data_IF_425968050342
#
_entry.id   IF_425968050342
#
_cell.length_a   1.000
_cell.length_b   1.000
_cell.length_c   1.000
_cell.angle_alpha   90.00
_cell.angle_beta   90.00
_cell.angle_gamma   90.00
#
_symmetry.space_group_name_H-M   'P 1'
#
loop_
_entity.id
_entity.type
_entity.pdbx_description
1 polymer ?
#
# COMPACT_ATOMS: atom_id res chain seq x y z
N UNK A 1 -33.16 -0.51 68.33
CA UNK A 1 -33.91 -0.93 67.05
C UNK A 1 -32.60 -1.20 65.38
N UNK A 2 -32.41 -2.53 65.13
CA UNK A 2 -31.57 -1.57 64.03
C UNK A 2 -32.45 -2.01 62.80
N UNK A 3 -32.14 -0.22 62.12
CA UNK A 3 -32.78 -0.30 60.94
C UNK A 3 -31.94 -1.00 59.76
N UNK A 4 -32.88 -2.09 58.96
CA UNK A 4 -32.39 -3.35 57.67
C UNK A 4 -32.31 -1.89 56.36
N UNK A 5 -31.05 -2.03 56.42
CA UNK A 5 -30.57 -1.44 54.85
C UNK A 5 -30.86 -1.88 53.70
N UNK A 6 -32.25 -2.01 53.46
CA UNK A 6 -32.61 -2.06 51.91
C UNK A 6 -32.45 -1.15 50.97
N UNK A 7 -31.99 0.20 51.17
CA UNK A 7 -31.90 0.74 50.41
C UNK A 7 -30.33 0.77 49.80
N UNK A 8 -29.67 0.36 50.52
CA UNK A 8 -28.16 0.04 49.72
C UNK A 8 -27.83 -1.45 49.05
N UNK A 9 -28.93 -2.46 49.27
CA UNK A 9 -28.73 -3.45 48.71
C UNK A 9 -29.71 -2.83 46.68
N UNK A 10 -30.27 -2.32 46.84
CA UNK A 10 -31.16 -1.80 45.43
C UNK A 10 -29.93 -1.17 44.76
N UNK A 11 -29.22 -0.18 45.54
CA UNK A 11 -28.25 0.98 44.86
C UNK A 11 -26.82 0.24 44.23
N UNK A 12 -26.37 -1.03 44.68
CA UNK A 12 -25.40 -2.25 44.79
C UNK A 12 -25.76 -3.02 43.46
N UNK A 13 -27.56 -3.24 43.33
CA UNK A 13 -27.81 -3.66 41.78
C UNK A 13 -27.84 -3.03 41.15
N UNK A 14 -28.21 -1.70 41.29
CA UNK A 14 -28.33 -0.63 40.18
C UNK A 14 -27.07 -0.64 39.25
N UNK A 15 -25.94 -0.54 40.08
CA UNK A 15 -24.70 0.12 40.04
C UNK A 15 -23.87 -1.34 39.17
N UNK A 16 -24.16 -2.59 39.54
CA UNK A 16 -23.97 -3.78 38.85
C UNK A 16 -24.45 -3.38 37.50
N UNK A 17 -25.77 -3.55 37.20
CA UNK A 17 -26.39 -3.79 36.30
C UNK A 17 -25.38 -2.37 35.23
N UNK A 18 -25.18 -1.35 35.66
CA UNK A 18 -24.64 0.04 34.75
C UNK A 18 -23.02 -0.70 34.32
N UNK A 19 -22.38 -1.43 34.90
CA UNK A 19 -21.37 -1.77 35.15
C UNK A 19 -21.22 -2.93 34.08
N UNK A 20 -22.34 -3.87 34.05
CA UNK A 20 -22.30 -5.29 33.16
C UNK A 20 -22.55 -4.19 31.48
N UNK A 21 -23.61 -3.76 31.40
CA UNK A 21 -23.68 -2.72 30.20
C UNK A 21 -22.38 -1.76 29.66
N UNK A 22 -22.08 -1.20 30.68
CA UNK A 22 -20.19 -0.56 30.47
C UNK A 22 -19.52 -1.49 29.69
N UNK A 23 -19.14 -2.92 30.65
CA UNK A 23 -18.45 -3.81 30.09
C UNK A 23 -18.55 -4.40 28.50
N UNK A 24 -19.78 -4.48 28.22
CA UNK A 24 -20.33 -4.90 27.03
C UNK A 24 -20.55 -3.98 25.33
N UNK A 25 -20.12 -2.78 26.16
CA UNK A 25 -20.00 -1.33 25.34
C UNK A 25 -18.26 -1.50 25.14
N UNK A 26 -17.94 -1.64 26.06
CA UNK A 26 -16.16 -1.50 26.12
C UNK A 26 -15.70 -2.67 25.50
N UNK A 27 -16.28 -3.77 25.83
CA UNK A 27 -15.75 -4.59 24.31
C UNK A 27 -15.72 -4.73 22.93
N UNK A 28 -17.33 -4.51 22.71
CA UNK A 28 -17.69 -3.97 21.42
C UNK A 28 -16.62 -2.40 20.93
N UNK A 29 -16.17 -1.88 21.63
CA UNK A 29 -16.05 -0.22 21.08
C UNK A 29 -14.67 -0.63 20.80
N UNK A 30 -13.80 -1.49 21.58
CA UNK A 30 -12.14 -2.00 21.51
C UNK A 30 -12.22 -2.95 20.02
N UNK A 31 -12.83 -4.13 20.31
CA UNK A 31 -13.19 -4.80 18.67
C UNK A 31 -13.76 -3.71 17.75
N UNK A 32 -14.21 -2.81 17.40
CA UNK A 32 -14.46 -1.69 16.30
C UNK A 32 -13.39 -1.11 16.12
N UNK A 33 -12.41 -0.67 17.28
CA UNK A 33 -11.48 0.07 17.13
C UNK A 33 -9.99 -0.62 16.76
N UNK A 34 -10.39 -1.63 17.16
CA UNK A 34 -9.14 -2.90 16.47
C UNK A 34 -9.04 -3.40 15.06
N UNK A 35 -10.45 -3.21 14.60
CA UNK A 35 -10.96 -3.46 13.08
C UNK A 35 -10.57 -2.17 12.08
N UNK A 36 -10.70 -1.33 13.02
CA UNK A 36 -10.72 0.03 11.96
C UNK A 36 -9.90 0.66 11.92
N UNK A 37 -8.07 0.24 13.18
CA UNK A 37 -7.19 0.40 12.67
C UNK A 37 -6.30 -0.38 11.70
N UNK A 38 -6.86 -1.86 11.83
CA UNK A 38 -6.54 -2.70 10.47
C UNK A 38 -6.79 -2.16 9.19
N UNK A 39 -8.19 -1.85 8.86
CA UNK A 39 -8.61 -1.35 7.99
C UNK A 39 -8.12 -0.16 7.69
N UNK A 40 -7.24 0.91 8.51
CA UNK A 40 -6.62 2.08 8.05
C UNK A 40 -5.03 1.79 7.43
N UNK A 41 -4.56 0.77 8.41
CA UNK A 41 -3.47 0.14 8.19
C UNK A 41 -3.34 -0.07 6.64
N UNK A 42 -4.25 -0.97 6.27
CA UNK A 42 -4.27 -1.70 5.15
C UNK A 42 -4.90 -0.66 3.92
N UNK A 43 -5.65 0.54 4.18
CA UNK A 43 -5.58 1.58 3.41
C UNK A 43 -4.52 2.12 2.99
N UNK A 44 -3.57 2.99 4.15
CA UNK A 44 -2.56 3.29 3.79
C UNK A 44 -1.12 2.65 2.91
N UNK A 45 -1.59 1.22 2.61
CA UNK A 45 -0.67 0.23 2.58
C UNK A 45 -1.10 0.60 0.37
N UNK A 46 -2.25 0.23 1.08
CA UNK A 46 -2.87 0.67 -0.90
C UNK A 46 -2.68 1.69 -1.24
N UNK A 47 -2.72 3.11 -0.68
CA UNK A 47 -2.82 4.75 -1.11
C UNK A 47 -1.17 4.32 -1.68
N UNK A 48 -0.06 4.52 -0.89
CA UNK A 48 1.07 4.04 -0.96
C UNK A 48 2.04 3.46 -2.59
N UNK A 49 1.14 2.23 -1.79
CA UNK A 49 1.54 1.27 -3.42
C UNK A 49 0.73 1.54 -4.72
N UNK A 50 -0.42 2.18 -4.71
CA UNK A 50 -0.85 2.82 -5.55
C UNK A 50 0.03 4.20 -6.53
N UNK A 51 0.51 4.84 -5.76
CA UNK A 51 1.40 6.12 -5.48
C UNK A 51 2.66 6.16 -6.45
N UNK A 52 3.64 5.11 -5.92
CA UNK A 52 4.74 4.29 -6.57
C UNK A 52 4.26 3.02 -7.52
N UNK A 53 3.39 2.75 -7.69
CA UNK A 53 3.14 1.86 -8.99
C UNK A 53 2.85 3.19 -9.93
N UNK A 54 1.75 4.14 -9.75
CA UNK A 54 1.45 4.72 -11.03
C UNK A 54 2.80 5.86 -11.59
N UNK A 55 3.77 6.11 -9.94
CA UNK A 55 4.45 6.55 -10.56
C UNK A 55 5.40 6.15 -11.42
N UNK A 56 6.11 5.14 -10.74
CA UNK A 56 6.91 3.86 -12.11
C UNK A 56 6.27 3.80 -13.45
N UNK A 57 4.80 3.62 -13.41
CA UNK A 57 4.01 3.86 -14.81
C UNK A 57 3.83 5.12 -15.65
N UNK A 58 3.77 6.40 -14.93
CA UNK A 58 3.96 7.30 -15.78
C UNK A 58 5.73 7.63 -16.48
N UNK A 59 6.23 7.19 -16.00
CA UNK A 59 7.89 7.24 -16.22
C UNK A 59 8.11 6.12 -17.64
N UNK A 60 7.65 5.20 -17.39
CA UNK A 60 7.22 4.43 -18.94
C UNK A 60 6.15 4.99 -19.87
N UNK A 61 5.24 5.63 -19.52
CA UNK A 61 4.37 6.57 -20.55
C UNK A 61 5.56 7.71 -20.71
N UNK A 62 5.90 8.34 -20.02
CA UNK A 62 6.67 9.39 -20.52
C UNK A 62 7.99 9.01 -21.71
N UNK A 63 8.43 7.45 -21.39
CA UNK A 63 9.70 6.64 -22.33
C UNK A 63 10.86 6.71 -21.34
N UNK A 64 10.46 6.52 -20.52
CA UNK A 64 11.92 6.07 -19.40
C UNK A 64 12.04 4.32 -19.40
N UNK A 65 13.11 3.95 -20.01
CA UNK A 65 13.01 2.71 -20.41
C UNK A 65 14.46 2.01 -19.75
N UNK A 66 15.84 3.01 -19.33
CA UNK A 66 16.71 2.69 -18.78
C UNK A 66 16.52 3.08 -17.30
N UNK A 67 17.73 2.51 -16.48
CA UNK A 67 17.71 2.60 -15.13
C UNK A 67 17.91 4.09 -14.87
N UNK A 68 18.73 5.03 -15.62
CA UNK A 68 19.08 6.10 -15.53
C UNK A 68 17.78 7.18 -15.16
N UNK A 69 17.15 7.01 -16.22
CA UNK A 69 15.57 7.28 -15.78
C UNK A 69 14.29 7.31 -15.13
N UNK A 70 15.30 5.86 -14.37
CA UNK A 70 14.54 6.04 -13.37
C UNK A 70 14.88 5.88 -12.11
N UNK A 71 15.99 6.02 -12.12
CA UNK A 71 16.96 6.59 -10.86
C UNK A 71 16.88 7.93 -10.89
N UNK A 72 16.73 9.16 -11.57
CA UNK A 72 15.82 10.48 -10.73
C UNK A 72 14.83 10.67 -10.10
N UNK A 73 13.76 9.39 -9.92
CA UNK A 73 12.88 9.55 -9.35
C UNK A 73 12.65 8.33 -7.67
N UNK A 74 13.71 7.20 -8.33
CA UNK A 74 14.30 5.93 -7.25
C UNK A 74 15.71 5.92 -7.30
N UNK A 75 15.84 6.67 -5.75
CA UNK A 75 17.46 6.39 -5.83
C UNK A 75 17.83 5.44 -5.40
N UNK A 76 17.41 4.82 -5.21
CA UNK A 76 18.24 2.76 -4.36
C UNK A 76 17.78 2.22 -5.44
N UNK A 77 17.07 2.40 -6.75
CA UNK A 77 16.60 1.37 -7.76
C UNK A 77 17.66 0.10 -7.99
N UNK A 78 17.63 -1.02 -8.22
CA UNK A 78 18.50 -1.51 -8.54
C UNK A 78 17.50 -2.69 -9.84
N UNK A 79 18.92 -3.31 -10.60
CA UNK A 79 18.43 -4.48 -11.52
C UNK A 79 19.04 -4.47 -13.07
N UNK A 80 18.66 -4.99 -13.90
CA UNK A 80 18.88 -5.25 -15.45
C UNK A 80 18.24 -4.46 -16.39
N UNK A 81 18.49 -4.42 -17.54
CA UNK A 81 17.66 -3.81 -18.71
C UNK A 81 16.64 -4.29 -18.79
N UNK A 82 15.17 -3.57 -18.37
CA UNK A 82 14.27 -3.71 -18.57
C UNK A 82 13.35 -5.19 -17.64
N UNK A 83 14.40 -5.34 -15.99
CA UNK A 83 14.18 -5.70 -14.99
C UNK A 83 14.56 -5.35 -13.90
N UNK A 84 13.83 -4.29 -13.22
CA UNK A 84 13.99 -2.71 -12.35
C UNK A 84 13.45 -3.64 -10.63
N UNK A 85 13.68 -3.08 -9.68
CA UNK A 85 13.26 -3.20 -8.38
C UNK A 85 13.76 -2.22 -7.31
N UNK A 86 12.49 -2.11 -6.57
CA UNK A 86 12.21 -0.79 -5.80
C UNK A 86 12.46 -1.94 -4.66
N UNK A 87 13.26 -1.13 -3.31
CA UNK A 87 12.75 -1.78 -2.21
C UNK A 87 12.79 -0.89 -0.82
N UNK A 88 11.32 -1.20 -0.23
CA UNK A 88 10.54 -0.45 0.72
C UNK A 88 11.07 -0.68 2.42
N UNK A 89 10.97 0.32 3.22
CA UNK A 89 10.67 -0.39 4.97
C UNK A 89 9.53 -0.42 4.95
N UNK A 90 8.90 -0.07 6.28
CA UNK A 90 8.19 -0.42 7.29
C UNK A 90 6.86 0.89 6.54
N UNK A 91 8.10 1.88 7.11
CA UNK A 91 7.63 3.40 6.52
C UNK A 91 7.80 3.96 5.16
N UNK A 92 7.71 3.25 3.92
CA UNK A 92 7.74 3.50 2.72
C UNK A 92 9.06 4.32 2.08
N UNK A 93 9.76 4.34 3.27
CA UNK A 93 11.05 4.98 2.93
C UNK A 93 11.87 3.79 1.76
N UNK A 94 12.71 4.05 1.04
CA UNK A 94 13.78 3.44 -0.03
C UNK A 94 15.18 3.14 0.63
N UNK A 95 15.01 1.47 0.75
CA UNK A 95 16.33 1.13 1.45
C UNK A 95 16.90 -0.21 0.44
N UNK A 96 17.77 -0.63 0.89
CA UNK A 96 18.49 -1.78 0.17
C UNK A 96 17.58 -2.86 0.31
N UNK A 97 17.98 -3.99 0.08
CA UNK A 97 17.37 -5.18 -0.05
C UNK A 97 17.05 -5.97 1.29
N UNK A 98 18.10 -6.14 2.00
CA UNK A 98 18.57 -6.85 3.27
C UNK A 98 17.33 -6.34 4.06
N UNK A 99 16.93 -5.35 4.62
CA UNK A 99 15.56 -5.21 5.21
C UNK A 99 14.30 -4.71 5.01
N UNK A 100 14.32 -4.80 3.56
CA UNK A 100 13.01 -4.72 2.89
C UNK A 100 11.82 -5.37 3.21
N UNK A 101 10.81 -4.63 3.75
CA UNK A 101 9.20 -5.13 3.64
C UNK A 101 8.38 -5.29 2.84
N UNK A 102 8.52 -4.39 1.66
CA UNK A 102 8.15 -4.03 0.20
C UNK A 102 8.86 -3.94 -0.64
N UNK A 103 8.47 -4.91 -1.94
CA UNK A 103 9.55 -4.33 -2.54
C UNK A 103 8.83 -4.30 -4.65
N UNK A 104 9.38 -3.60 -5.28
CA UNK A 104 8.14 -3.09 -6.31
C UNK A 104 9.45 -3.65 -7.39
N UNK A 105 8.82 -4.42 -8.48
CA UNK A 105 9.28 -4.84 -9.86
C UNK A 105 8.59 -4.44 -10.93
N UNK A 106 9.39 -3.83 -11.88
CA UNK A 106 9.62 -2.76 -13.19
C UNK A 106 9.69 -3.89 -14.37
N UNK A 107 8.89 -4.68 -14.94
CA UNK A 107 9.59 -5.20 -15.77
C UNK A 107 8.96 -4.55 -17.58
N UNK A 108 10.37 -4.46 -17.98
CA UNK A 108 9.77 -4.00 -19.51
C UNK A 108 10.32 -4.75 -20.33
N UNK A 109 9.00 -5.29 -21.27
CA UNK A 109 9.45 -6.15 -22.44
C UNK A 109 9.16 -4.93 -23.96
N UNK A 110 10.54 -4.67 -24.38
CA UNK A 110 10.38 -3.93 -25.86
C UNK A 110 9.88 -4.94 -27.15
N UNK A 111 9.21 -4.56 -27.74
CA UNK A 111 8.41 -4.88 -28.99
C UNK A 111 8.80 -4.15 -30.28
N UNK A 112 8.60 -4.37 -31.26
CA UNK A 112 9.18 -3.47 -32.33
C UNK A 112 8.04 -2.26 -32.59
N UNK A 113 6.83 -2.82 -32.37
CA UNK A 113 5.89 -1.49 -32.33
C UNK A 113 5.17 -1.16 -30.95
N UNK A 114 5.86 -1.97 -29.87
CA UNK A 114 4.81 -1.56 -28.72
C UNK A 114 6.35 -1.84 -27.92
N UNK A 115 5.70 -1.25 -26.19
CA UNK A 115 6.04 -1.32 -24.94
C UNK A 115 5.62 -2.03 -24.37
N UNK A 116 5.81 -3.09 -23.71
CA UNK A 116 4.92 -3.85 -22.49
C UNK A 116 5.51 -3.17 -21.08
N UNK A 117 4.71 -2.93 -20.19
CA UNK A 117 5.31 -2.86 -18.92
C UNK A 117 4.86 -3.44 -17.74
N UNK A 118 5.44 -4.06 -16.44
CA UNK A 118 4.48 -5.07 -15.73
C UNK A 118 5.29 -4.32 -14.85
N UNK A 119 4.53 -3.78 -13.71
CA UNK A 119 4.51 -3.61 -12.57
C UNK A 119 3.96 -3.77 -11.39
N UNK A 120 4.50 -4.43 -10.53
CA UNK A 120 4.00 -5.31 -9.71
C UNK A 120 4.91 -5.17 -8.09
N UNK A 121 4.07 -4.44 -7.41
CA UNK A 121 4.45 -4.48 -5.73
C UNK A 121 3.80 -5.91 -4.90
N UNK A 122 4.83 -6.09 -3.64
CA UNK A 122 4.80 -7.34 -3.35
C UNK A 122 5.54 -6.84 -1.92
N UNK A 123 4.62 -7.35 -0.69
CA UNK A 123 4.61 -7.44 0.61
C UNK A 123 5.65 -8.84 1.14
N UNK A 124 6.73 -9.39 1.42
CA UNK A 124 7.53 -10.70 1.31
C UNK A 124 6.92 -11.30 0.20
N UNK A 125 6.46 -12.21 0.10
CA UNK A 125 6.38 -13.39 -0.87
C UNK A 125 4.86 -12.84 -1.45
N UNK A 126 4.30 -12.52 -0.69
CA UNK A 126 2.80 -11.53 -1.34
C UNK A 126 2.97 -10.57 -2.41
N UNK A 127 1.95 -10.74 -3.14
CA UNK A 127 1.78 -9.73 -4.30
C UNK A 127 0.81 -9.01 -3.80
N UNK A 128 0.90 -7.72 -3.75
CA UNK A 128 -0.33 -6.86 -3.54
C UNK A 128 -0.98 -6.17 -4.49
N UNK A 129 -0.27 -5.82 -5.46
CA UNK A 129 -0.91 -4.97 -6.59
C UNK A 129 0.19 -5.54 -7.73
N UNK A 130 -0.38 -5.18 -8.71
CA UNK A 130 0.14 -4.79 -10.28
C UNK A 130 -1.07 -4.19 -11.06
N UNK A 131 0.11 -3.55 -11.91
CA UNK A 131 -0.01 -2.49 -12.91
C UNK A 131 0.28 -3.09 -14.08
N UNK A 132 -0.26 -3.19 -15.36
CA UNK A 132 0.13 -3.67 -16.72
C UNK A 132 -0.03 -2.27 -17.43
N UNK A 133 0.95 -1.68 -18.73
CA UNK A 133 1.08 -0.82 -19.20
C UNK A 133 1.47 -1.23 -20.71
N UNK A 134 0.65 -0.60 -21.38
CA UNK A 134 1.13 -1.05 -22.88
C UNK A 134 0.80 0.50 -23.69
N UNK A 135 2.42 0.16 -24.69
CA UNK A 135 3.01 1.80 -24.93
C UNK A 135 2.94 1.69 -26.35
N UNK A 136 2.66 2.33 -27.52
CA UNK A 136 2.51 1.78 -28.58
C UNK A 136 3.18 2.84 -29.28
N UNK A 137 4.47 2.77 -29.79
CA UNK A 137 6.06 3.69 -30.66
C UNK A 137 5.31 3.98 -31.36
N UNK A 138 4.70 5.38 -31.66
CA UNK A 138 4.48 6.11 -32.83
C UNK A 138 5.27 6.24 -33.94
N UNK A 139 5.35 5.95 -34.96
CA UNK A 139 5.86 5.34 -36.41
C UNK A 139 5.94 7.14 -36.70
N UNK A 140 6.57 8.35 -36.32
CA UNK A 140 6.72 9.75 -36.89
C UNK A 140 6.70 9.04 -38.67
N UNK A 141 5.72 9.44 -39.48
CA UNK A 141 5.78 9.46 -40.56
C UNK A 141 6.17 10.83 -41.11
N UNK A 142 7.58 11.01 -40.97
CA UNK A 142 8.04 11.90 -41.65
C UNK A 142 7.67 11.52 -43.09
N UNK A 143 6.45 12.32 -43.44
CA UNK A 143 6.01 12.12 -44.80
C UNK A 143 5.63 13.48 -45.51
N UNK A 144 5.84 14.57 -45.23
CA UNK A 144 5.83 16.12 -45.63
C UNK A 144 7.26 16.88 -46.19
N UNK A 145 6.87 17.11 -47.51
CA UNK A 145 7.87 18.09 -48.11
C UNK A 145 9.12 17.66 -48.37
N UNK A 146 9.61 17.26 -50.06
CA UNK A 146 10.06 17.18 -51.06
C UNK A 146 9.32 18.36 -51.98
#
# INVERSE_FOLDING_TARGET
MKQKSNGTHLILMELMMVLFFFAICGSILLQVFVKAHNISAKAREMTETKNYVTQAAELIEAGAYDIKDFQEYFTQIDGKAGDYQCYYDQDWNEIKKTKARYHMTIKLERQPAKVLGKITMWRGNQQIYQLDILRYRQERKDNERS
#
